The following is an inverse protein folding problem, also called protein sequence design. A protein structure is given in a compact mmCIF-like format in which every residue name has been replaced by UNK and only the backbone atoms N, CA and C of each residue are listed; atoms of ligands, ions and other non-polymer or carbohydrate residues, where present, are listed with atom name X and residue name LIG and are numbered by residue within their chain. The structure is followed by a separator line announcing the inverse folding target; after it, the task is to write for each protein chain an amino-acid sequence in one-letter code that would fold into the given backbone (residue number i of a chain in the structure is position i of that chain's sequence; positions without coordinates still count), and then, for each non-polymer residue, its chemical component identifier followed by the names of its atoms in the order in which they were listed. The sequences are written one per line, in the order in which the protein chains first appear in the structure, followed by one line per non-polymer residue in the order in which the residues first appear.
data_IF_364520801620
#
_entry.id   IF_364520801620
#
_cell.length_a   1.000
_cell.length_b   1.000
_cell.length_c   1.000
_cell.angle_alpha   90.00
_cell.angle_beta   90.00
_cell.angle_gamma   90.00
#
_symmetry.space_group_name_H-M   'P 1'
#
loop_
_entity.id
_entity.type
_entity.pdbx_description
1 polymer ?
#
# COMPACT_ATOMS: atom_id res chain seq x y z
N UNK A 1 -15.46 2.45 15.27
CA UNK A 1 -16.53 3.02 15.54
C UNK A 1 -16.97 2.55 13.96
N UNK A 2 -18.23 2.23 13.73
CA UNK A 2 -18.72 1.61 12.32
C UNK A 2 -19.51 2.67 11.72
N UNK A 3 -19.45 3.07 10.49
CA UNK A 3 -19.83 4.40 9.02
C UNK A 3 -20.99 4.37 9.65
N UNK A 4 -22.18 3.32 10.40
CA UNK A 4 -23.57 4.02 10.97
C UNK A 4 -23.17 4.81 12.05
N UNK A 5 -22.42 4.94 13.40
CA UNK A 5 -21.75 6.01 14.26
C UNK A 5 -21.59 7.11 13.37
N UNK A 6 -20.42 6.83 12.44
CA UNK A 6 -19.88 8.31 11.79
C UNK A 6 -21.17 8.99 11.10
N UNK A 7 -22.22 8.41 10.16
CA UNK A 7 -22.98 9.34 9.66
C UNK A 7 -23.69 10.25 10.53
N UNK A 8 -23.94 9.20 12.10
CA UNK A 8 -25.22 9.97 13.09
C UNK A 8 -24.20 10.84 13.74
N UNK A 9 -22.65 11.15 13.53
CA UNK A 9 -21.75 12.36 14.06
C UNK A 9 -21.44 13.30 12.74
N UNK A 10 -21.96 13.35 11.33
CA UNK A 10 -21.82 14.05 10.57
C UNK A 10 -22.96 15.24 11.07
N UNK A 11 -23.80 15.22 12.16
CA UNK A 11 -24.88 16.09 12.40
C UNK A 11 -24.62 16.99 13.91
N UNK A 12 -23.33 16.49 14.41
CA UNK A 12 -22.86 17.07 15.28
C UNK A 12 -21.46 18.66 15.20
N UNK A 13 -21.45 19.07 15.76
CA UNK A 13 -20.16 19.58 15.90
C UNK A 13 -18.22 19.19 15.18
N UNK A 14 -17.62 19.38 13.97
CA UNK A 14 -16.86 17.99 13.43
C UNK A 14 -15.89 18.30 14.45
N UNK A 15 -15.35 19.03 15.65
CA UNK A 15 -14.31 18.59 16.56
C UNK A 15 -14.45 17.43 17.69
N UNK A 16 -16.25 17.63 17.73
CA UNK A 16 -16.24 16.42 18.56
C UNK A 16 -16.04 14.94 17.64
N UNK A 17 -16.35 14.70 16.47
CA UNK A 17 -16.49 13.97 15.40
C UNK A 17 -15.01 13.38 15.39
N UNK A 18 -14.20 14.31 15.25
CA UNK A 18 -12.28 14.17 15.23
C UNK A 18 -12.03 13.72 16.60
N UNK A 19 -12.17 14.21 17.47
CA UNK A 19 -11.97 13.52 19.03
C UNK A 19 -12.30 11.78 19.43
N UNK A 20 -13.26 11.61 18.74
CA UNK A 20 -13.97 10.03 18.45
C UNK A 20 -13.24 9.12 17.72
N UNK A 21 -13.42 9.71 16.30
CA UNK A 21 -12.21 8.75 15.70
C UNK A 21 -11.52 8.73 16.12
N UNK A 22 -10.22 9.92 16.35
CA UNK A 22 -8.84 9.54 16.78
C UNK A 22 -8.97 8.18 18.05
N UNK A 23 -9.91 8.59 19.36
CA UNK A 23 -9.81 7.39 20.08
C UNK A 23 -9.81 6.11 19.59
N UNK A 24 -10.84 5.92 18.92
CA UNK A 24 -10.80 4.46 18.17
C UNK A 24 -9.63 4.02 17.26
N UNK A 25 -9.04 5.24 16.26
CA UNK A 25 -7.82 4.79 16.02
C UNK A 25 -6.48 4.36 16.60
N UNK A 26 -6.90 5.10 17.58
CA UNK A 26 -5.56 4.76 18.70
C UNK A 26 -6.06 3.34 18.97
N UNK A 27 -7.29 2.84 19.99
CA UNK A 27 -7.78 1.53 20.24
C UNK A 27 -7.23 0.32 19.46
N UNK A 28 -7.41 0.78 18.61
CA UNK A 28 -7.30 -0.61 17.43
C UNK A 28 -5.79 -0.65 16.82
N UNK A 29 -5.01 0.18 16.74
CA UNK A 29 -3.78 0.20 15.98
C UNK A 29 -3.12 0.39 17.21
N UNK A 30 -3.43 1.26 18.36
CA UNK A 30 -2.35 1.52 19.82
C UNK A 30 -1.55 2.50 19.61
N UNK A 31 -1.53 3.27 18.66
CA UNK A 31 -1.18 4.83 18.28
C UNK A 31 -2.23 5.19 17.15
N UNK A 32 -1.81 6.88 16.57
CA UNK A 32 -2.21 7.32 15.81
C UNK A 32 -1.36 7.32 14.82
N UNK A 33 -1.61 6.77 13.77
CA UNK A 33 -0.61 7.11 12.46
C UNK A 33 -0.28 8.19 11.97
N UNK A 34 1.03 8.47 11.52
CA UNK A 34 1.06 10.00 11.57
C UNK A 34 0.44 11.53 10.05
N UNK A 35 -0.19 10.10 9.35
CA UNK A 35 -0.87 11.05 8.44
C UNK A 35 -2.47 11.23 8.82
N UNK A 36 -2.41 10.68 10.26
CA UNK A 36 -4.04 10.61 10.81
C UNK A 36 -3.74 11.91 11.42
N UNK A 37 -2.43 12.02 12.49
CA UNK A 37 -2.20 13.14 13.14
C UNK A 37 -2.15 14.70 12.38
N UNK A 38 -1.36 14.16 10.74
CA UNK A 38 -1.01 15.22 10.15
C UNK A 38 -2.57 15.80 9.57
N UNK A 39 -3.81 14.90 9.48
CA UNK A 39 -4.59 16.01 8.84
C UNK A 39 -6.14 16.20 9.74
N UNK A 40 -5.90 15.87 11.45
CA UNK A 40 -6.64 15.55 11.87
C UNK A 40 -7.02 17.47 11.94
N UNK A 41 -6.26 18.30 12.06
CA UNK A 41 -6.77 19.97 12.37
C UNK A 41 -7.49 20.63 10.84
N UNK A 42 -7.92 19.48 9.87
CA UNK A 42 -8.32 19.49 9.05
C UNK A 42 -9.59 18.98 9.19
N UNK A 43 -11.05 19.35 9.66
CA UNK A 43 -11.78 18.00 9.82
C UNK A 43 -12.64 17.69 8.78
N UNK A 44 -12.81 18.63 7.96
CA UNK A 44 -13.64 17.72 6.77
C UNK A 44 -12.64 16.68 5.98
N UNK A 45 -11.71 17.50 5.59
CA UNK A 45 -10.96 16.06 4.74
C UNK A 45 -10.27 14.71 5.71
N UNK A 46 -10.54 15.29 7.08
CA UNK A 46 -10.26 14.11 8.03
C UNK A 46 -11.47 13.47 7.65
N UNK A 47 -12.64 13.95 8.11
CA UNK A 47 -13.68 13.27 8.63
C UNK A 47 -14.05 12.18 7.09
N UNK A 48 -13.88 12.99 6.15
CA UNK A 48 -13.77 12.13 4.81
C UNK A 48 -12.86 11.30 4.75
N UNK A 49 -11.79 11.50 4.83
CA UNK A 49 -10.93 9.96 4.63
C UNK A 49 -11.08 9.00 5.84
N UNK A 50 -11.76 9.17 7.30
CA UNK A 50 -11.86 8.44 8.13
C UNK A 50 -13.64 7.50 7.48
N UNK A 51 -14.25 8.01 6.69
CA UNK A 51 -15.64 7.31 6.53
C UNK A 51 -14.82 6.17 5.40
N UNK A 52 -14.47 6.69 4.37
CA UNK A 52 -13.70 6.46 3.11
C UNK A 52 -12.41 4.78 3.79
N UNK A 53 -11.59 4.85 4.54
CA UNK A 53 -11.09 4.32 5.53
C UNK A 53 -11.57 3.48 5.97
N UNK A 54 -12.86 3.40 7.02
CA UNK A 54 -13.18 2.44 8.02
C UNK A 54 -14.07 1.57 7.03
N UNK A 55 -14.84 2.54 5.67
CA UNK A 55 -15.58 1.66 4.91
C UNK A 55 -14.82 0.52 4.02
N UNK A 56 -13.72 0.56 3.86
CA UNK A 56 -12.61 -0.22 3.21
C UNK A 56 -11.97 -1.36 4.11
N UNK A 57 -11.60 -1.03 5.39
CA UNK A 57 -11.10 -1.70 6.19
C UNK A 57 -12.05 -2.71 7.51
N UNK A 58 -13.05 -2.15 7.37
CA UNK A 58 -14.29 -2.79 8.92
C UNK A 58 -15.56 -3.39 7.84
N UNK A 59 -16.15 -2.47 7.15
CA UNK A 59 -17.53 -2.83 6.66
C UNK A 59 -17.69 -3.64 6.18
N UNK A 60 -16.58 -4.66 4.76
CA UNK A 60 -17.02 -5.53 4.37
C UNK A 60 -17.01 -6.97 5.13
N UNK A 61 -18.37 -7.27 4.96
CA UNK A 61 -19.20 -8.52 5.53
C UNK A 61 -18.79 -9.76 4.49
N UNK A 62 -17.77 -9.41 3.92
CA UNK A 62 -17.27 -10.70 3.19
C UNK A 62 -16.26 -10.85 3.10
N UNK A 63 -15.61 -10.52 4.18
CA UNK A 63 -14.07 -10.44 4.39
C UNK A 63 -13.69 -10.55 5.84
N UNK A 64 -13.40 -11.41 6.60
CA UNK A 64 -13.13 -11.25 8.03
C UNK A 64 -12.02 -10.65 8.42
N UNK A 65 -11.62 -9.78 9.84
CA UNK A 65 -10.79 -8.73 10.02
C UNK A 65 -9.28 -9.45 9.74
N UNK A 66 -9.07 -10.63 10.37
CA UNK A 66 -7.69 -11.13 10.07
C UNK A 66 -6.73 -11.56 8.94
N UNK A 67 -7.80 -11.48 7.94
CA UNK A 67 -7.72 -11.64 6.58
C UNK A 67 -7.24 -10.15 6.03
N UNK A 68 -8.10 -9.41 6.17
CA UNK A 68 -7.68 -7.83 6.11
C UNK A 68 -6.66 -7.20 6.33
N UNK A 69 -6.14 -7.78 7.73
CA UNK A 69 -5.10 -7.11 8.28
C UNK A 69 -3.61 -7.58 7.79
N UNK A 70 -3.97 -9.10 6.84
CA UNK A 70 -2.89 -9.95 6.44
C UNK A 70 -2.16 -9.32 5.39
N UNK A 71 -3.65 -9.27 4.20
CA UNK A 71 -3.52 -8.36 3.15
C UNK A 71 -2.52 -6.82 3.01
N UNK A 72 -2.99 -6.52 4.39
CA UNK A 72 -2.50 -4.94 4.70
C UNK A 72 -0.83 -5.06 5.11
N UNK A 73 -0.87 -6.55 5.43
CA UNK A 73 0.83 -6.48 5.73
C UNK A 73 1.34 -6.84 4.74
N UNK A 74 1.10 -7.92 3.83
CA UNK A 74 1.51 -8.23 2.33
C UNK A 74 2.02 -6.86 1.16
N UNK A 75 1.13 -6.01 1.14
CA UNK A 75 1.01 -4.58 0.97
C UNK A 75 1.89 -3.74 1.42
N UNK A 76 1.78 -3.56 2.79
CA UNK A 76 3.26 -2.77 3.26
C UNK A 76 4.54 -3.82 3.22
N UNK A 77 4.50 -4.85 2.89
CA UNK A 77 5.96 -5.47 2.76
C UNK A 77 5.98 -5.31 1.59
N UNK A 78 5.49 -5.31 0.33
CA UNK A 78 5.61 -5.53 -1.35
C UNK A 78 6.30 -3.69 -0.92
N UNK A 79 5.84 -2.84 -0.91
CA UNK A 79 6.10 -1.39 -0.80
C UNK A 79 7.10 -1.05 0.20
N UNK A 80 7.27 -2.07 1.23
CA UNK A 80 8.94 -1.13 2.12
C UNK A 80 8.58 -0.46 3.06
N UNK A 81 6.90 -0.27 3.40
CA UNK A 81 6.74 0.83 4.10
C UNK A 81 6.65 0.02 5.63
N UNK A 82 7.72 0.68 6.77
CA UNK A 82 8.44 0.27 7.78
C UNK A 82 7.03 0.48 8.77
N UNK A 83 6.21 1.74 8.82
CA UNK A 83 5.36 2.46 9.30
C UNK A 83 4.13 1.55 9.73
N UNK A 84 3.22 1.69 7.81
CA UNK A 84 2.24 0.67 7.82
C UNK A 84 2.65 -0.91 8.42
N UNK A 85 3.47 -1.49 8.15
CA UNK A 85 4.29 -2.84 8.80
C UNK A 85 4.04 -2.91 10.20
N UNK A 86 4.42 -2.03 10.77
CA UNK A 86 4.03 -2.30 12.24
C UNK A 86 2.69 -2.12 12.63
N UNK A 87 2.33 -1.04 12.17
CA UNK A 87 1.19 -0.65 12.75
C UNK A 87 -0.02 -1.74 12.04
N UNK A 88 -0.01 -2.63 11.09
CA UNK A 88 -0.58 -3.42 10.85
C UNK A 88 -0.61 -4.74 11.12
N UNK A 89 0.92 -5.59 11.51
CA UNK A 89 1.36 -6.42 12.53
C UNK A 89 1.19 -6.16 14.16
N UNK A 90 0.29 -4.96 14.47
CA UNK A 90 -0.18 -4.94 16.13
C UNK A 90 -1.34 -5.15 15.48
N UNK A 91 -1.82 -5.09 14.43
CA UNK A 91 -3.49 -5.46 14.78
C UNK A 91 -3.71 -6.48 14.19
N UNK A 92 -3.17 -7.00 13.47
CA UNK A 92 -2.86 -8.97 13.06
C UNK A 92 -3.01 -9.19 14.60
N UNK A 93 -1.87 -8.98 15.52
CA UNK A 93 -1.87 -9.80 16.60
C UNK A 93 -2.76 -9.44 17.73
N UNK A 94 -3.43 -8.20 17.67
CA UNK A 94 -4.82 -8.16 18.40
C UNK A 94 -5.90 -8.92 18.18
N UNK A 95 -5.81 -9.34 17.13
CA UNK A 95 -7.16 -10.37 16.71
C UNK A 95 -6.99 -11.40 16.44
N UNK A 96 -5.11 -11.96 16.91
CA UNK A 96 -4.98 -13.51 17.22
C UNK A 96 -4.24 -13.81 16.22
N UNK A 97 -3.59 -13.58 15.38
CA UNK A 97 -2.88 -13.96 13.87
C UNK A 97 -1.86 -14.32 14.60
N UNK A 98 -1.10 -15.40 14.14
CA UNK A 98 0.19 -16.15 14.27
C UNK A 98 0.98 -15.56 14.02
N UNK A 99 2.29 -15.57 14.59
CA UNK A 99 3.52 -14.89 14.38
C UNK A 99 4.05 -15.69 12.77
N UNK A 100 3.60 -16.78 12.53
CA UNK A 100 3.73 -17.96 11.61
C UNK A 100 2.81 -17.57 10.16
N UNK A 101 1.73 -17.14 10.64
CA UNK A 101 0.67 -16.56 9.60
C UNK A 101 1.12 -15.31 9.03
N UNK A 102 1.82 -14.46 9.85
CA UNK A 102 2.23 -13.12 9.27
C UNK A 102 3.77 -13.51 8.69
N UNK A 103 4.60 -14.54 8.58
CA UNK A 103 5.34 -14.68 8.24
C UNK A 103 5.22 -15.38 6.60
N UNK A 104 4.23 -16.11 6.71
CA UNK A 104 3.86 -16.82 5.25
C UNK A 104 3.28 -16.15 4.32
N UNK A 105 2.24 -15.06 5.22
CA UNK A 105 1.63 -13.92 4.61
C UNK A 105 2.94 -13.04 3.89
N UNK A 106 4.12 -12.83 5.02
CA UNK A 106 5.35 -12.13 4.27
C UNK A 106 6.11 -12.94 3.21
N UNK A 107 6.17 -14.05 3.36
CA UNK A 107 6.77 -14.99 2.03
C UNK A 107 6.32 -15.20 0.99
N UNK A 108 4.61 -15.14 0.98
CA UNK A 108 3.81 -15.09 -0.66
C UNK A 108 4.04 -13.80 -1.16
N UNK A 109 3.70 -12.45 -0.51
CA UNK A 109 3.99 -11.44 -1.01
C UNK A 109 5.23 -10.87 -1.48
N UNK A 110 6.64 -11.72 -0.79
CA UNK A 110 7.70 -11.27 -1.70
C UNK A 110 7.78 -12.20 -2.53
N UNK A 111 7.11 -13.57 -2.66
CA UNK A 111 7.05 -13.97 -4.18
C UNK A 111 6.53 -13.14 -5.00
N UNK A 112 5.46 -13.03 -4.88
CA UNK A 112 4.49 -12.16 -5.89
C UNK A 112 5.16 -10.69 -6.31
N UNK A 113 5.88 -9.82 -5.27
CA UNK A 113 6.86 -8.96 -5.55
C UNK A 113 7.91 -9.14 -6.42
N UNK A 114 8.52 -10.32 -6.28
CA UNK A 114 9.61 -10.80 -7.21
C UNK A 114 9.35 -11.30 -8.71
N UNK A 115 8.35 -11.47 -8.70
CA UNK A 115 7.77 -11.72 -9.92
C UNK A 115 7.03 -10.75 -11.12
N UNK A 116 7.02 -9.26 -10.04
CA UNK A 116 6.83 -8.11 -10.75
C UNK A 116 7.83 -7.52 -11.50
N UNK A 117 9.03 -7.84 -10.51
CA UNK A 117 10.51 -7.11 -11.35
C UNK A 117 10.89 -7.94 -12.24
N UNK A 118 10.94 -9.39 -12.20
CA UNK A 118 11.21 -10.53 -13.24
C UNK A 118 10.81 -9.90 -14.58
N UNK A 119 9.37 -10.31 -14.32
CA UNK A 119 8.23 -9.49 -15.52
C UNK A 119 8.48 -8.56 -15.90
N UNK A 120 8.82 -6.98 -15.50
CA UNK A 120 8.66 -5.97 -16.00
C UNK A 120 10.63 -6.19 -16.59
N UNK A 121 12.01 -6.37 -16.23
CA UNK A 121 12.90 -6.49 -16.48
C UNK A 121 13.41 -7.37 -17.93
N UNK A 122 12.34 -8.41 -17.66
CA UNK A 122 12.96 -8.92 -18.89
C UNK A 122 11.87 -8.97 -20.10
N UNK A 123 10.99 -8.31 -19.69
CA UNK A 123 10.44 -7.08 -20.85
C UNK A 123 11.40 -5.98 -21.46
N UNK A 124 11.66 -5.26 -20.68
CA UNK A 124 12.88 -4.32 -20.66
C UNK A 124 14.22 -4.93 -21.73
N UNK A 125 14.44 -5.74 -21.20
CA UNK A 125 15.90 -6.39 -22.15
C UNK A 125 15.03 -6.97 -23.50
N UNK A 126 14.01 -7.63 -23.31
CA UNK A 126 13.72 -8.31 -24.68
C UNK A 126 13.06 -7.24 -25.70
N UNK A 127 12.80 -5.81 -25.54
CA UNK A 127 12.16 -4.78 -26.16
C UNK A 127 13.48 -4.01 -26.96
N UNK A 128 14.48 -3.96 -25.56
CA UNK A 128 16.02 -3.64 -26.32
C UNK A 128 16.64 -4.27 -27.19
N UNK A 129 16.70 -5.45 -26.65
CA UNK A 129 17.25 -7.11 -28.17
C UNK A 129 17.06 -7.61 -28.74
N UNK A 130 15.46 -7.11 -28.54
CA UNK A 130 14.63 -7.84 -30.03
C UNK A 130 14.97 -6.72 -31.20
N UNK A 131 14.58 -5.32 -31.12
CA UNK A 131 15.12 -4.93 -32.30
C UNK A 131 16.69 -4.62 -33.07
N UNK A 132 17.02 -5.89 -32.58
CA UNK A 132 18.20 -5.99 -33.50
C UNK A 132 18.02 -7.41 -34.49
N UNK A 133 16.98 -8.24 -34.48
CA UNK A 133 16.52 -9.01 -35.18
C UNK A 133 15.71 -8.57 -36.59
N UNK A 134 16.74 -8.14 -37.48
CA UNK A 134 16.20 -8.01 -39.04
C UNK A 134 15.56 -7.11 -39.45
N UNK A 135 15.06 -6.18 -38.79
CA UNK A 135 14.62 -5.31 -39.43
C UNK A 135 14.96 -3.98 -39.12
N UNK A 136 15.74 -2.98 -39.84
CA UNK A 136 16.24 -1.45 -39.50
C UNK A 136 15.12 -0.64 -39.11
N UNK A 137 14.10 -0.80 -37.88
CA UNK A 137 13.80 0.75 -37.93
C UNK A 137 14.20 2.16 -38.24
N UNK A 138 13.98 2.55 -39.67
CA UNK A 138 14.45 3.66 -39.90
C UNK A 138 14.29 4.46 -39.06
N UNK A 139 13.38 4.99 -37.65
CA UNK A 139 12.83 5.62 -37.15
C UNK A 139 14.00 5.75 -35.52
N UNK A 140 14.60 4.31 -35.55
CA UNK A 140 15.58 4.09 -34.00
C UNK A 140 16.53 4.91 -33.99
N UNK A 141 16.75 6.20 -33.56
CA UNK A 141 17.58 6.90 -33.56
C UNK A 141 19.02 6.36 -32.87
N UNK A 142 18.98 5.32 -31.62
CA UNK A 142 19.85 4.71 -31.18
C UNK A 142 20.40 3.67 -32.05
N UNK A 143 19.75 3.38 -32.59
CA UNK A 143 20.30 1.87 -33.33
C UNK A 143 21.06 2.40 -35.08
N UNK A 144 21.18 4.15 -34.91
CA UNK A 144 21.53 4.61 -36.13
C UNK A 144 22.81 5.76 -35.30
N UNK A 145 22.81 5.49 -34.11
CA UNK A 145 23.76 6.17 -33.40
C UNK A 145 25.34 5.29 -33.65
N UNK A 146 25.90 5.73 -34.59
CA UNK A 146 27.68 5.42 -33.99
C UNK A 146 28.28 5.89 -33.16
N UNK A 147 28.20 4.67 -32.27
CA UNK A 147 29.01 4.97 -30.76
C UNK A 147 30.42 4.61 -30.90
N UNK A 148 31.28 5.42 -31.84
CA UNK A 148 32.75 5.41 -32.09
C UNK A 148 32.76 5.72 -29.88
N UNK A 149 33.09 5.00 -29.08
CA UNK A 149 33.23 4.67 -28.18
C UNK A 149 34.78 5.11 -27.72
N UNK A 150 34.72 6.29 -27.32
CA UNK A 150 36.37 7.33 -26.93
C UNK A 150 37.39 6.32 -26.56
N UNK A 151 38.11 5.79 -26.97
CA UNK A 151 39.61 5.36 -26.73
C UNK A 151 39.69 4.55 -25.98
N UNK A 152 40.20 3.01 -26.21
CA UNK A 152 40.39 2.26 -25.82
C UNK A 152 42.23 2.63 -26.36
N UNK A 153 42.83 3.33 -25.71
CA UNK A 153 44.39 3.09 -25.80
C UNK A 153 45.25 2.49 -24.69
#
# INVERSE_FOLDING_TARGET
MEIKEIKELLDKEPEQVVEKLLEDIKRQYGDIPYIVNFIKDMPELFIARMIYTNSVMREFKRMDPKTVELISIAVASALKCTHCLKTHIRAAKKLGVTKEEIFDTILISSNVANASILAEGTRAIDSEFRATGNEKDPSCILCNFNSELPGKS
#
